data_IF_582882730328
#
_entry.id   IF_582882730328
#
_cell.length_a   1.000
_cell.length_b   1.000
_cell.length_c   1.000
_cell.angle_alpha   90.00
_cell.angle_beta   90.00
_cell.angle_gamma   90.00
#
_symmetry.space_group_name_H-M   'P 1'
#
loop_
_entity.id
_entity.type
_entity.pdbx_description
1 polymer ?
#
# COMPACT_ATOMS: atom_id res chain seq x y z
N UNK A 1 -9.89 16.41 7.22
CA UNK A 1 -9.39 15.18 7.52
C UNK A 1 -7.60 16.14 8.40
N UNK A 2 -7.02 15.15 8.91
CA UNK A 2 -5.63 15.22 9.65
C UNK A 2 -5.12 14.17 9.52
N UNK A 3 -3.70 14.37 9.64
CA UNK A 3 -2.54 13.27 8.94
C UNK A 3 -1.77 13.40 10.30
N UNK A 4 -2.18 11.90 11.20
CA UNK A 4 -0.89 11.93 12.26
C UNK A 4 -0.13 10.85 12.19
N UNK A 5 1.01 11.66 12.11
CA UNK A 5 2.41 10.95 12.22
C UNK A 5 2.65 9.88 12.89
N UNK A 6 1.73 9.29 13.34
CA UNK A 6 1.99 7.94 14.47
C UNK A 6 2.68 7.92 15.41
N UNK A 7 2.53 6.90 16.06
CA UNK A 7 3.72 5.94 16.85
C UNK A 7 4.79 5.76 16.04
N UNK A 8 6.33 6.30 16.72
CA UNK A 8 7.55 5.82 16.05
C UNK A 8 7.75 4.07 16.58
N UNK A 9 7.59 3.02 15.88
CA UNK A 9 8.19 1.97 16.55
C UNK A 9 9.38 1.91 17.32
N UNK A 10 9.88 1.03 18.34
CA UNK A 10 11.38 0.90 18.73
C UNK A 10 12.54 0.70 17.99
N UNK A 11 12.09 0.52 16.79
CA UNK A 11 13.44 0.65 15.90
C UNK A 11 13.57 2.17 14.81
N UNK A 12 12.68 2.68 14.90
CA UNK A 12 12.57 3.96 14.28
C UNK A 12 11.36 3.89 12.81
N UNK A 13 11.62 4.45 12.11
CA UNK A 13 10.10 5.15 11.16
C UNK A 13 10.76 5.07 9.44
N UNK A 14 11.14 3.62 9.39
CA UNK A 14 11.66 2.71 7.99
C UNK A 14 10.79 1.36 7.76
N UNK A 15 10.73 1.12 6.31
CA UNK A 15 9.74 0.46 6.18
C UNK A 15 10.11 -0.98 6.75
N UNK A 16 8.57 -1.95 7.22
CA UNK A 16 8.79 -3.14 8.15
C UNK A 16 9.23 -4.14 7.05
N UNK A 17 10.48 -4.71 7.24
CA UNK A 17 10.98 -6.07 6.86
C UNK A 17 10.58 -7.19 7.14
N UNK A 18 10.47 -7.44 8.68
CA UNK A 18 10.50 -8.47 9.44
C UNK A 18 9.38 -8.68 10.52
N UNK A 19 8.94 -10.05 10.42
CA UNK A 19 7.72 -9.85 11.30
C UNK A 19 7.87 -9.43 12.92
N UNK A 20 9.02 -9.51 13.38
CA UNK A 20 9.57 -8.99 14.62
C UNK A 20 8.90 -6.62 14.80
N UNK A 21 9.59 -6.61 13.43
CA UNK A 21 9.00 -4.72 13.37
C UNK A 21 7.52 -5.12 12.73
N UNK A 22 7.00 -5.97 12.15
CA UNK A 22 5.43 -5.77 11.89
C UNK A 22 4.39 -5.94 13.27
N UNK A 23 5.23 -6.43 14.23
CA UNK A 23 4.57 -6.56 15.61
C UNK A 23 4.54 -5.58 16.45
N UNK A 24 5.99 -5.07 16.06
CA UNK A 24 6.65 -3.62 16.79
C UNK A 24 4.85 -2.07 16.22
N UNK A 25 5.50 -2.69 14.94
CA UNK A 25 4.43 -1.10 14.42
C UNK A 25 2.89 -1.63 14.26
N UNK A 26 2.22 -2.85 14.66
CA UNK A 26 0.64 -3.27 14.95
C UNK A 26 0.58 -2.33 16.46
N UNK A 27 1.73 -3.00 17.40
CA UNK A 27 1.27 -2.09 18.54
C UNK A 27 0.88 -0.58 19.01
N UNK A 28 2.40 -0.16 18.23
CA UNK A 28 2.25 1.00 17.19
C UNK A 28 1.06 2.02 17.21
N UNK A 29 0.38 1.53 16.03
CA UNK A 29 -0.68 1.86 15.91
C UNK A 29 -1.99 2.02 16.16
N UNK A 30 -1.95 0.56 17.04
CA UNK A 30 -3.26 0.40 17.88
C UNK A 30 -3.25 1.73 18.67
N UNK A 31 -2.24 1.65 19.32
CA UNK A 31 -2.24 3.29 20.32
C UNK A 31 -2.67 4.35 20.14
N UNK A 32 -1.98 4.37 18.52
CA UNK A 32 -2.47 5.82 17.76
C UNK A 32 -3.89 6.39 17.88
N UNK A 33 -4.72 4.95 17.08
CA UNK A 33 -5.99 4.79 16.65
C UNK A 33 -7.02 4.94 18.44
N UNK A 34 -6.24 4.41 19.00
CA UNK A 34 -7.37 4.28 20.15
C UNK A 34 -6.89 5.83 20.49
N UNK A 35 -6.30 6.41 21.00
CA UNK A 35 -5.79 7.69 21.13
C UNK A 35 -6.67 8.50 20.04
N UNK A 36 -7.02 8.68 18.53
CA UNK A 36 -7.64 9.24 18.16
C UNK A 36 -9.28 8.99 18.24
N UNK A 37 -9.36 7.70 18.48
CA UNK A 37 -10.94 7.44 18.97
C UNK A 37 -11.50 8.15 20.38
N UNK A 38 -10.63 8.34 21.22
CA UNK A 38 -10.63 8.78 22.23
C UNK A 38 -11.70 10.14 22.34
N UNK A 39 -10.75 10.97 21.06
CA UNK A 39 -10.68 12.36 21.33
C UNK A 39 -12.42 13.01 20.93
N UNK A 40 -12.88 12.06 20.29
CA UNK A 40 -14.42 11.65 19.74
C UNK A 40 -14.43 13.00 18.09
N UNK A 41 -13.46 13.38 18.10
CA UNK A 41 -13.41 13.83 16.72
C UNK A 41 -13.53 13.54 15.28
N UNK A 42 -13.14 12.08 15.16
CA UNK A 42 -12.63 11.64 14.21
C UNK A 42 -14.52 10.18 13.76
N UNK A 43 -14.28 10.20 12.26
CA UNK A 43 -15.79 9.56 12.22
C UNK A 43 -14.87 8.42 11.30
N UNK A 44 -13.78 8.58 11.34
CA UNK A 44 -13.16 7.36 10.63
C UNK A 44 -11.34 7.46 10.58
N UNK A 45 -10.93 6.52 10.62
CA UNK A 45 -9.34 6.09 10.71
C UNK A 45 -8.89 5.56 9.36
N UNK A 46 -7.57 6.01 8.83
CA UNK A 46 -7.31 5.27 7.41
C UNK A 46 -5.72 5.16 8.95
N UNK A 47 -5.80 3.39 8.15
CA UNK A 47 -4.05 3.00 8.36
C UNK A 47 -3.35 3.16 6.80
N UNK A 48 -2.17 3.75 6.75
CA UNK A 48 -1.19 4.25 6.03
C UNK A 48 -0.02 3.01 6.15
N UNK A 49 0.28 2.44 4.52
CA UNK A 49 1.40 1.64 4.76
C UNK A 49 0.86 0.05 3.63
N UNK A 50 1.86 -0.70 3.47
CA UNK A 50 1.32 -1.74 2.74
C UNK A 50 1.39 -2.98 3.68
N UNK A 51 1.34 -3.88 3.81
CA UNK A 51 1.11 -4.84 5.12
C UNK A 51 0.36 -4.54 6.09
N UNK A 52 -0.55 -3.56 6.47
CA UNK A 52 -1.30 -3.40 7.07
C UNK A 52 -0.76 -3.90 9.09
N UNK A 53 0.11 -3.61 9.96
CA UNK A 53 0.18 -4.41 10.77
C UNK A 53 -0.71 -3.33 11.47
N UNK A 54 -1.59 -4.49 12.49
CA UNK A 54 -2.16 -3.69 13.63
C UNK A 54 -3.71 -3.67 13.31
N UNK A 55 -3.91 -3.81 11.76
CA UNK A 55 -5.77 -3.14 11.12
C UNK A 55 -6.59 -4.16 11.66
N UNK A 56 -6.50 -5.27 11.86
CA UNK A 56 -7.57 -5.74 12.33
C UNK A 56 -8.45 -5.40 13.71
N UNK A 57 -6.71 -5.34 14.69
CA UNK A 57 -7.29 -4.87 15.70
C UNK A 57 -7.74 -3.35 15.67
N UNK A 58 -7.02 -2.54 15.31
CA UNK A 58 -7.38 -0.77 15.07
C UNK A 58 -9.01 -1.03 14.91
N UNK A 59 -9.47 -2.04 14.04
CA UNK A 59 -11.46 -2.25 13.88
C UNK A 59 -11.55 -2.59 14.85
N UNK A 60 -11.52 -3.31 16.18
CA UNK A 60 -12.12 -3.46 16.77
C UNK A 60 -12.21 -2.11 17.86
N UNK A 61 -11.11 -1.44 17.93
CA UNK A 61 -10.76 -0.49 18.61
C UNK A 61 -11.63 0.92 18.10
N UNK A 62 -11.56 1.09 16.92
CA UNK A 62 -12.98 1.46 16.14
C UNK A 62 -14.21 1.38 16.19
N UNK A 63 -14.99 -0.04 16.44
CA UNK A 63 -15.70 -0.44 16.91
C UNK A 63 -16.16 -0.10 17.88
N UNK A 64 -15.64 0.41 19.52
CA UNK A 64 -15.95 0.82 20.59
C UNK A 64 -16.22 2.20 20.72
N UNK A 65 -15.87 3.11 19.72
CA UNK A 65 -16.27 4.36 19.57
C UNK A 65 -16.90 4.75 18.44
N UNK A 66 -17.58 3.96 17.58
CA UNK A 66 -18.02 4.24 16.22
C UNK A 66 -17.39 4.61 15.18
N UNK A 67 -16.36 4.58 14.95
CA UNK A 67 -15.09 5.05 14.46
C UNK A 67 -15.05 3.97 12.73
N UNK A 68 -15.08 4.61 11.74
CA UNK A 68 -14.68 3.32 10.63
C UNK A 68 -13.24 3.32 10.82
N UNK A 69 -12.60 2.51 10.50
CA UNK A 69 -11.32 2.02 10.13
C UNK A 69 -11.20 1.26 8.91
N UNK A 70 -10.22 1.89 7.85
CA UNK A 70 -9.58 1.20 7.15
C UNK A 70 -8.32 1.26 6.66
N UNK A 71 -7.88 0.90 5.55
CA UNK A 71 -6.37 0.58 5.43
C UNK A 71 -6.29 0.56 3.97
N UNK A 72 -4.67 0.86 3.12
CA UNK A 72 -4.37 0.98 2.35
C UNK A 72 -5.15 -0.17 1.33
N UNK A 73 -4.41 -1.17 1.31
CA UNK A 73 -3.98 -2.27 0.78
C UNK A 73 -5.43 -3.51 0.81
N UNK A 74 -6.20 -3.47 2.10
CA UNK A 74 -7.58 -4.00 2.08
C UNK A 74 -8.51 -3.27 1.89
N UNK A 75 -8.39 -1.77 1.45
CA UNK A 75 -9.41 -0.90 0.50
C UNK A 75 -9.07 -0.91 -0.72
N UNK A 76 -7.91 -1.03 -1.30
CA UNK A 76 -7.66 -1.48 -2.35
C UNK A 76 -8.04 -2.73 -3.16
N UNK A 77 -7.36 -3.98 -2.43
CA UNK A 77 -8.09 -5.21 -2.67
C UNK A 77 -9.72 -5.42 -3.21
N UNK A 78 -10.50 -4.96 -1.72
CA UNK A 78 -11.70 -4.60 -2.13
C UNK A 78 -12.08 -3.99 -3.41
N UNK A 79 -12.24 -2.57 -3.79
CA UNK A 79 -12.19 -2.35 -4.63
C UNK A 79 -11.89 -2.80 -6.32
N UNK A 80 -10.91 -3.64 -6.10
CA UNK A 80 -10.48 -3.95 -7.10
C UNK A 80 -10.96 -5.05 -7.38
N UNK A 81 -11.91 -5.79 -6.36
CA UNK A 81 -12.40 -7.17 -6.79
C UNK A 81 -14.02 -6.54 -7.24
N UNK A 82 -14.43 -5.70 -6.64
CA UNK A 82 -15.67 -4.73 -7.56
C UNK A 82 -15.28 -4.29 -8.81
N UNK A 83 -14.07 -4.29 -9.48
CA UNK A 83 -13.74 -3.54 -10.99
C UNK A 83 -13.64 -4.61 -11.99
N UNK A 84 -13.05 -5.79 -11.40
CA UNK A 84 -12.23 -7.23 -12.03
C UNK A 84 -12.43 -8.20 -11.39
N UNK A 85 -12.52 -9.26 -11.42
CA UNK A 85 -12.42 -10.58 -11.61
C UNK A 85 -11.11 -11.37 -10.49
N UNK A 86 -10.17 -10.55 -11.15
CA UNK A 86 -8.64 -10.88 -10.92
C UNK A 86 -7.83 -9.53 -10.55
N UNK A 87 -7.36 -9.06 -9.63
CA UNK A 87 -6.23 -8.14 -9.68
C UNK A 87 -4.94 -8.55 -9.05
N UNK A 88 -3.29 -7.74 -9.10
CA UNK A 88 -2.33 -8.01 -8.45
C UNK A 88 -1.65 -6.74 -8.40
N UNK A 89 -1.06 -6.93 -7.43
CA UNK A 89 -0.26 -5.81 -6.39
C UNK A 89 0.95 -5.73 -6.83
N UNK A 90 1.70 -4.67 -7.58
CA UNK A 90 2.48 -3.79 -7.76
C UNK A 90 3.61 -3.01 -6.29
N UNK A 91 4.42 -4.11 -5.53
CA UNK A 91 5.08 -3.54 -4.59
C UNK A 91 6.48 -3.37 -4.67
N UNK A 92 7.28 -2.52 -4.07
CA UNK A 92 8.65 -1.74 -3.87
C UNK A 92 9.79 -3.01 -4.02
N UNK A 93 9.76 -4.00 -2.89
CA UNK A 93 10.54 -5.03 -2.93
C UNK A 93 9.60 -6.35 -2.41
N UNK A 94 10.61 -7.82 -3.14
CA UNK A 94 10.03 -9.00 -2.85
C UNK A 94 10.00 -8.75 -1.17
N UNK A 95 10.96 -8.29 -0.61
CA UNK A 95 11.13 -8.96 1.18
C UNK A 95 9.51 -8.37 2.01
N UNK A 96 8.62 -7.45 0.73
CA UNK A 96 6.94 -6.86 1.85
C UNK A 96 6.21 -8.36 1.34
N UNK A 97 6.33 -9.07 0.09
CA UNK A 97 5.45 -10.30 -0.34
C UNK A 97 5.12 -11.08 0.68
N UNK A 98 5.64 -11.39 1.79
CA UNK A 98 4.96 -12.33 2.83
C UNK A 98 3.55 -11.39 3.19
N UNK A 99 3.94 -10.49 3.89
CA UNK A 99 2.68 -9.65 4.83
C UNK A 99 1.72 -9.51 3.67
N UNK A 100 1.50 -9.42 2.51
CA UNK A 100 0.43 -9.53 1.06
C UNK A 100 0.21 -11.00 1.22
N UNK A 101 1.00 -11.59 1.35
CA UNK A 101 0.40 -12.94 1.23
C UNK A 101 -0.24 -13.37 2.52
N UNK A 102 -0.29 -12.87 3.83
CA UNK A 102 -0.54 -12.88 4.79
C UNK A 102 -2.33 -12.16 4.60
N UNK A 103 -2.19 -10.84 4.49
CA UNK A 103 -3.27 -10.34 3.96
C UNK A 103 -4.31 -10.80 3.13
N UNK A 104 -3.76 -11.21 1.82
CA UNK A 104 -4.61 -11.94 0.84
C UNK A 104 -5.77 -13.30 1.32
N UNK A 105 -4.66 -14.22 2.88
CA UNK A 105 -5.33 -15.42 2.82
C UNK A 105 -6.36 -14.33 4.32
N UNK A 106 -5.92 -13.88 5.00
CA UNK A 106 -6.70 -12.96 6.02
C UNK A 106 -7.79 -12.87 5.57
N UNK A 107 -8.12 -12.27 4.03
CA UNK A 107 -9.27 -11.35 3.96
C UNK A 107 -10.13 -12.80 2.88
N UNK A 108 -9.51 -13.73 2.68
CA UNK A 108 -9.85 -15.27 1.65
C UNK A 108 -10.19 -14.55 0.25
N UNK A 109 -8.60 -13.80 -0.19
CA UNK A 109 -8.73 -13.19 -1.45
C UNK A 109 -8.00 -14.01 -2.49
N UNK A 110 -7.43 -15.61 -2.22
CA UNK A 110 -6.03 -16.15 -2.72
C UNK A 110 -6.79 -16.26 -3.79
N UNK A 111 -7.87 -16.44 -4.25
CA UNK A 111 -8.62 -16.76 -5.61
C UNK A 111 -8.49 -15.62 -7.10
N UNK A 112 -8.36 -14.39 -6.00
CA UNK A 112 -8.36 -13.35 -6.81
C UNK A 112 -6.71 -12.71 -6.94
N UNK A 113 -6.17 -12.67 -6.03
CA UNK A 113 -4.98 -12.14 -6.19
C UNK A 113 -4.04 -12.97 -7.49
N UNK A 114 -3.58 -12.13 -8.17
CA UNK A 114 -2.96 -13.13 -9.36
C UNK A 114 -1.37 -13.50 -8.87
N UNK A 115 -0.92 -12.23 -8.61
CA UNK A 115 0.19 -12.21 -8.58
C UNK A 115 1.13 -11.01 -7.44
N UNK A 116 1.63 -10.80 -7.05
CA UNK A 116 2.64 -10.09 -6.24
C UNK A 116 4.02 -9.51 -6.78
N UNK A 117 4.26 -8.08 -7.44
CA UNK A 117 5.31 -7.96 -8.83
C UNK A 117 6.19 -7.09 -7.66
N UNK A 118 7.36 -7.11 -8.00
CA UNK A 118 8.46 -6.09 -7.42
C UNK A 118 9.14 -4.94 -8.35
N UNK A 119 9.22 -3.72 -8.22
CA UNK A 119 9.84 -2.80 -9.00
C UNK A 119 11.75 -2.97 -8.60
N UNK A 120 11.94 -3.55 -7.30
CA UNK A 120 12.92 -3.25 -6.99
C UNK A 120 13.89 -2.31 -6.53
N UNK A 121 13.01 -1.62 -5.69
CA UNK A 121 13.26 -0.34 -5.12
C UNK A 121 13.08 -0.35 -3.47
N UNK A 122 14.20 -0.14 -2.63
CA UNK A 122 13.98 -0.12 -0.94
C UNK A 122 13.20 1.55 -0.71
N UNK A 123 13.07 1.67 0.71
CA UNK A 123 12.77 2.80 1.37
C UNK A 123 14.24 2.78 2.00
N UNK A 124 14.53 4.11 2.20
CA UNK A 124 15.94 3.82 3.04
C UNK A 124 15.64 3.66 4.46
N UNK A 125 16.86 2.57 4.94
CA UNK A 125 17.15 2.44 6.37
C UNK A 125 18.23 2.92 7.18
N UNK A 126 18.10 2.65 8.32
CA UNK A 126 19.62 3.32 9.43
C UNK A 126 20.78 2.39 8.61
N UNK A 127 21.50 2.62 8.55
CA UNK A 127 22.98 2.55 7.60
C UNK A 127 23.27 2.24 6.49
N UNK A 128 21.93 2.33 5.53
CA UNK A 128 22.00 2.08 4.18
C UNK A 128 22.58 2.92 2.99
N UNK A 129 23.23 3.09 2.72
CA UNK A 129 24.26 4.11 1.79
C UNK A 129 24.01 4.22 0.46
N UNK A 130 22.91 3.39 -0.10
CA UNK A 130 22.59 3.37 -1.62
C UNK A 130 21.67 4.41 -1.63
N UNK A 131 21.90 5.49 -2.69
CA UNK A 131 21.99 6.73 -3.11
C UNK A 131 20.50 6.52 -4.13
N UNK A 132 19.77 5.59 -4.41
CA UNK A 132 18.89 5.36 -5.45
C UNK A 132 17.72 4.75 -4.73
N UNK A 133 17.31 5.18 -3.74
CA UNK A 133 16.08 4.98 -2.64
C UNK A 133 14.77 5.19 -3.29
N UNK A 134 13.68 4.61 -3.34
CA UNK A 134 12.33 4.63 -4.11
C UNK A 134 11.76 6.37 -3.09
N UNK A 135 12.41 7.42 -2.42
CA UNK A 135 12.35 8.44 -2.21
C UNK A 135 13.14 9.41 -2.84
N UNK A 136 14.41 9.40 -3.21
CA UNK A 136 15.13 10.01 -4.41
C UNK A 136 14.36 10.13 -5.37
N UNK A 137 13.63 8.17 -6.27
CA UNK A 137 13.40 8.47 -7.28
C UNK A 137 12.15 9.60 -7.07
N UNK A 138 11.11 9.38 -6.42
CA UNK A 138 9.80 10.23 -6.04
C UNK A 138 10.23 11.73 -5.95
N UNK A 139 11.29 12.29 -5.93
CA UNK A 139 11.58 13.59 -6.22
C UNK A 139 12.03 13.53 -7.09
N UNK A 140 12.87 13.17 -7.80
CA UNK A 140 13.28 13.21 -9.25
C UNK A 140 11.82 13.30 -10.33
N UNK A 141 10.83 11.71 -10.00
CA UNK A 141 9.26 12.10 -10.67
C UNK A 141 8.63 13.41 -10.79
N UNK A 142 8.74 13.93 -9.78
CA UNK A 142 7.80 15.36 -9.05
C UNK A 142 8.51 16.37 -10.06
N UNK A 143 9.93 16.09 -10.12
CA UNK A 143 10.78 17.30 -11.36
C UNK A 143 10.52 16.90 -12.24
N UNK A 144 9.60 16.12 -13.37
CA UNK A 144 9.36 15.86 -14.19
C UNK A 144 10.82 15.14 -15.11
N UNK A 145 11.37 14.61 -13.97
CA UNK A 145 12.93 13.80 -15.09
C UNK A 145 12.37 12.02 -15.47
N UNK A 146 12.64 12.21 -16.74
CA UNK A 146 12.39 10.77 -16.95
C UNK A 146 13.17 9.75 -15.84
N UNK A 147 12.69 8.65 -15.38
CA UNK A 147 12.91 7.65 -14.39
C UNK A 147 12.86 6.74 -14.48
N UNK A 148 13.66 5.75 -14.38
CA UNK A 148 13.45 4.12 -14.44
C UNK A 148 12.75 3.59 -13.13
N UNK A 149 12.26 4.07 -12.68
CA UNK A 149 11.49 3.61 -11.20
C UNK A 149 9.69 3.36 -11.99
N UNK A 150 9.62 4.44 -12.52
CA UNK A 150 8.28 5.01 -13.99
C UNK A 150 8.15 3.94 -14.95
N UNK A 151 9.26 3.26 -15.25
CA UNK A 151 9.48 2.72 -16.48
C UNK A 151 9.46 1.14 -16.12
N UNK A 152 10.26 1.00 -15.14
CA UNK A 152 10.03 -0.57 -14.07
C UNK A 152 8.60 -0.86 -13.60
N UNK A 153 7.62 0.42 -13.21
CA UNK A 153 6.63 -0.07 -12.59
C UNK A 153 5.56 -0.03 -13.66
N UNK A 154 5.49 0.20 -15.05
CA UNK A 154 5.01 -0.24 -16.11
C UNK A 154 5.02 -1.35 -16.48
N UNK A 155 6.37 -2.06 -16.48
CA UNK A 155 6.46 -2.93 -17.26
C UNK A 155 6.12 -4.16 -16.16
N UNK A 156 5.99 -4.08 -14.56
CA UNK A 156 5.54 -4.65 -13.92
C UNK A 156 4.02 -4.95 -13.66
N UNK A 157 3.07 -3.95 -14.48
CA UNK A 157 2.26 -3.92 -14.51
C UNK A 157 1.75 -4.41 -15.36
N UNK A 158 1.90 -4.13 -16.51
CA UNK A 158 1.54 -5.08 -17.86
C UNK A 158 2.24 -6.17 -17.86
N UNK A 159 3.20 -7.01 -17.21
CA UNK A 159 3.27 -8.63 -17.29
C UNK A 159 3.13 -8.83 -15.99
N UNK A 160 2.29 -8.10 -15.43
CA UNK A 160 0.78 -8.44 -14.61
C UNK A 160 -0.32 -8.63 -15.12
N UNK A 161 -0.50 -8.01 -16.22
CA UNK A 161 -1.91 -8.66 -17.21
C UNK A 161 -1.52 -9.27 -18.16
N UNK A 162 -0.18 -9.31 -18.82
CA UNK A 162 -0.14 -10.46 -19.75
C UNK A 162 0.25 -11.94 -19.11
N UNK A 163 0.84 -11.84 -18.57
CA UNK A 163 1.87 -13.06 -17.38
C UNK A 163 0.85 -13.28 -17.08
N UNK A 164 0.30 -13.06 -15.57
CA UNK A 164 -0.63 -13.42 -14.70
C UNK A 164 -2.11 -13.38 -14.93
N UNK A 165 -3.20 -12.08 -15.71
CA UNK A 165 -3.88 -12.56 -16.45
C UNK A 165 -4.98 -11.58 -15.28
N UNK A 166 -3.93 -10.81 -14.90
CA UNK A 166 -4.91 -9.69 -13.92
C UNK A 166 -5.85 -8.45 -14.55
N UNK A 167 -6.66 -8.11 -13.87
CA UNK A 167 -7.83 -7.34 -14.84
C UNK A 167 -7.48 -5.73 -14.39
N UNK A 168 -7.36 -5.93 -12.78
CA UNK A 168 -6.74 -4.49 -12.33
C UNK A 168 -5.27 -4.63 -11.22
N UNK A 169 -4.81 -3.35 -11.34
CA UNK A 169 -3.78 -3.35 -10.76
C UNK A 169 -3.81 -3.05 -9.36
N UNK A 170 -3.18 -3.29 -8.27
CA UNK A 170 -3.19 -2.27 -6.94
C UNK A 170 -1.54 -1.98 -6.87
N UNK A 171 -1.30 -0.91 -5.84
CA UNK A 171 -0.15 -0.83 -5.49
C UNK A 171 0.12 -0.90 -3.78
N UNK A 172 1.28 -1.36 -4.04
CA UNK A 172 1.44 -2.19 -2.34
C UNK A 172 1.62 -1.56 -1.31
N UNK A 173 3.10 -1.04 -1.23
CA UNK A 173 3.65 0.46 -0.95
C UNK A 173 2.82 1.72 -0.64
N UNK A 174 2.46 1.81 0.23
CA UNK A 174 1.48 3.95 0.06
C UNK A 174 2.72 4.79 -0.89
N UNK A 175 4.01 4.57 -0.15
CA UNK A 175 5.12 5.35 -1.18
C UNK A 175 4.80 5.43 -2.49
N UNK A 176 4.11 4.14 -3.34
CA UNK A 176 4.48 4.01 -4.33
C UNK A 176 2.74 5.09 -5.05
N UNK A 177 2.30 5.69 -4.23
CA UNK A 177 1.12 6.71 -4.86
C UNK A 177 1.45 7.52 -5.99
N UNK A 178 2.64 7.86 -6.31
CA UNK A 178 2.78 8.64 -7.03
C UNK A 178 3.27 8.21 -8.40
N UNK A 179 3.37 6.74 -8.67
CA UNK A 179 3.35 6.04 -9.75
C UNK A 179 2.38 5.44 -10.42
N UNK A 180 0.97 5.89 -9.46
CA UNK A 180 -0.85 5.43 -9.72
C UNK A 180 -0.65 6.06 -11.50
N UNK A 181 -0.50 7.62 -11.85
CA UNK A 181 -0.89 7.95 -13.03
C UNK A 181 -0.17 7.58 -14.15
N UNK A 182 1.09 7.35 -13.62
CA UNK A 182 2.39 6.83 -14.50
C UNK A 182 1.85 5.77 -14.94
N UNK A 183 1.56 4.74 -14.15
CA UNK A 183 1.39 3.25 -14.50
C UNK A 183 0.29 2.90 -15.61
N UNK A 184 -1.08 4.09 -14.93
CA UNK A 184 -2.16 4.46 -15.56
C UNK A 184 -1.65 4.90 -16.99
N UNK A 185 -1.24 5.76 -17.31
CA UNK A 185 -0.46 6.33 -18.58
C UNK A 185 0.47 5.61 -19.62
N UNK A 186 1.23 4.71 -18.85
CA UNK A 186 1.87 4.18 -19.51
C UNK A 186 1.54 2.84 -20.24
N UNK A 187 0.74 2.40 -19.40
CA UNK A 187 -0.56 0.72 -19.37
C UNK A 187 -1.63 1.07 -20.77
N UNK A 188 -1.90 2.62 -20.79
CA UNK A 188 -2.99 3.25 -22.16
C UNK A 188 -2.04 3.33 -22.99
N UNK A 189 -0.55 3.89 -23.03
CA UNK A 189 0.32 3.76 -24.29
C UNK A 189 0.33 2.55 -25.15
N UNK A 190 0.15 1.68 -24.29
CA UNK A 190 0.63 0.37 -24.64
C UNK A 190 -0.71 -0.13 -25.19
N UNK A 191 -1.30 0.00 -25.18
CA UNK A 191 -2.78 0.08 -25.56
C UNK A 191 -3.83 -1.24 -24.52
N UNK A 192 -3.13 -0.75 -23.14
CA UNK A 192 -4.17 -1.57 -21.99
C UNK A 192 -5.41 -0.40 -21.23
N UNK A 193 -6.32 -0.52 -21.44
CA UNK A 193 -7.28 -0.11 -20.31
C UNK A 193 -7.86 -0.82 -19.29
N UNK A 194 -7.45 -0.87 -18.13
CA UNK A 194 -6.73 -1.66 -16.81
C UNK A 194 -6.97 -0.37 -16.06
N UNK A 195 -7.86 -1.22 -14.71
CA UNK A 195 -7.88 0.36 -13.90
C UNK A 195 -6.68 -0.03 -13.17
N UNK A 196 -5.94 1.50 -12.36
CA UNK A 196 -4.74 1.57 -11.25
C UNK A 196 -4.97 2.07 -9.99
N UNK A 197 -5.11 1.18 -9.09
CA UNK A 197 -5.58 1.62 -7.65
C UNK A 197 -4.34 2.19 -6.88
N UNK A 198 -4.29 3.02 -6.05
CA UNK A 198 -3.69 3.64 -4.93
C UNK A 198 -4.29 3.47 -3.70
N UNK A 199 -3.36 3.61 -3.05
CA UNK A 199 -3.87 3.26 -1.22
C UNK A 199 -4.75 4.45 -0.54
N UNK A 200 -4.17 5.57 -0.94
CA UNK A 200 -4.85 6.76 0.00
C UNK A 200 -6.33 7.22 -0.69
N UNK A 201 -6.63 6.73 -2.34
CA UNK A 201 -8.10 7.70 -2.50
C UNK A 201 -9.01 6.26 -2.69
N UNK A 202 -8.46 4.85 -2.55
CA UNK A 202 -8.64 3.78 -2.28
C UNK A 202 -9.48 3.58 -0.59
N UNK A 203 -8.60 4.01 0.07
CA UNK A 203 -9.20 4.28 1.47
C UNK A 203 -10.21 5.03 2.33
N UNK A 204 -10.23 6.73 1.22
CA UNK A 204 -11.09 7.24 1.76
C UNK A 204 -12.17 7.05 0.86
N UNK A 205 -11.97 7.12 -0.21
CA UNK A 205 -13.39 6.30 -0.99
C UNK A 205 -14.16 4.99 -0.03
N UNK A 206 -13.58 4.28 0.57
CA UNK A 206 -13.91 2.96 1.08
C UNK A 206 -14.16 3.65 3.12
N UNK A 207 -14.04 4.27 3.43
CA UNK A 207 -14.20 5.20 4.57
C UNK A 207 -15.63 5.71 4.68
N UNK A 208 -15.68 6.05 3.57
CA UNK A 208 -17.43 7.57 3.07
C UNK A 208 -18.66 6.46 3.68
#
# INVERSE_FOLDING_TARGET
WELQPGAKPPYGNWSVETREEFAHAATARMGCVRQACETGKYNAAILLGGGEPGFLESREIGREFGVVVTANAFSQMYLATMLGDSFSIIDIEGVHNVFYRDLIRTHQLQHRCRSIRSIGYSLPRPGDTDPDTLTVQCEAVAKGDQNIVVERAVDQAEAAIVEDGAEVITLGCSMTFFLQPHIEKGLRDRGWDVPVLEGYTASIELAK
#
